data_IF_133824816337
#
_entry.id   IF_133824816337
#
_cell.length_a   1.000
_cell.length_b   1.000
_cell.length_c   1.000
_cell.angle_alpha   90.00
_cell.angle_beta   90.00
_cell.angle_gamma   90.00
#
_symmetry.space_group_name_H-M   'P 1'
#
loop_
_entity.id
_entity.type
_entity.pdbx_description
1 polymer ?
#
# COMPACT_ATOMS: atom_id res chain seq x y z
N UNK A 1 60.04 -51.84 48.75
CA UNK A 1 60.20 -52.71 48.35
C UNK A 1 58.98 -53.18 47.21
N UNK A 2 59.44 -53.92 46.00
CA UNK A 2 58.25 -54.79 44.57
C UNK A 2 57.73 -54.02 43.57
N UNK A 3 58.00 -53.15 42.85
CA UNK A 3 58.49 -54.09 41.83
C UNK A 3 57.47 -55.31 41.52
N UNK A 4 56.21 -54.61 40.27
CA UNK A 4 56.18 -55.79 38.95
C UNK A 4 55.84 -55.03 37.79
N UNK A 5 56.42 -55.34 36.88
CA UNK A 5 56.35 -54.64 35.61
C UNK A 5 55.23 -55.62 35.13
N UNK A 6 54.24 -55.33 34.23
CA UNK A 6 53.57 -55.87 33.29
C UNK A 6 53.42 -55.40 32.22
N UNK A 7 54.45 -55.73 31.38
CA UNK A 7 54.39 -55.97 29.84
C UNK A 7 53.18 -56.99 29.36
N UNK A 8 52.45 -56.14 27.80
CA UNK A 8 51.99 -56.77 26.84
C UNK A 8 50.36 -56.27 27.12
N UNK A 9 50.26 -55.68 25.64
CA UNK A 9 50.35 -56.32 24.22
C UNK A 9 49.35 -55.73 23.49
N UNK A 10 50.40 -55.12 22.16
CA UNK A 10 50.15 -54.08 21.16
C UNK A 10 49.16 -55.41 20.45
N UNK A 11 47.51 -55.25 20.13
CA UNK A 11 47.42 -55.89 19.21
C UNK A 11 46.50 -54.48 18.37
N UNK A 12 47.42 -54.09 17.27
CA UNK A 12 47.28 -53.23 15.95
C UNK A 12 46.03 -54.02 15.75
N UNK A 13 44.83 -53.18 15.50
CA UNK A 13 43.83 -53.29 14.99
C UNK A 13 43.59 -52.26 13.96
N UNK A 14 44.27 -52.64 12.89
CA UNK A 14 44.07 -52.04 11.24
C UNK A 14 42.31 -52.09 11.24
N UNK A 15 41.93 -51.11 11.75
CA UNK A 15 40.24 -50.87 11.22
C UNK A 15 40.53 -50.06 10.19
N UNK A 16 40.42 -50.86 8.56
CA UNK A 16 40.47 -49.92 7.85
C UNK A 16 38.75 -49.02 7.88
N UNK A 17 38.68 -47.56 8.45
CA UNK A 17 37.36 -47.68 8.01
C UNK A 17 37.44 -46.91 6.76
N UNK A 18 36.60 -47.45 5.79
CA UNK A 18 36.32 -47.24 4.67
C UNK A 18 35.06 -45.96 4.61
N UNK A 19 35.49 -44.71 4.86
CA UNK A 19 35.20 -42.91 4.48
C UNK A 19 34.72 -43.36 3.49
N UNK A 20 33.19 -43.86 3.31
CA UNK A 20 32.53 -43.87 1.99
C UNK A 20 31.86 -42.35 2.06
N UNK A 21 32.94 -41.60 1.11
CA UNK A 21 31.96 -40.46 0.57
C UNK A 21 31.23 -40.93 -0.27
N UNK A 22 29.66 -40.88 0.37
CA UNK A 22 28.67 -41.04 -0.59
C UNK A 22 28.57 -39.66 -1.48
N UNK A 23 29.39 -39.21 -2.20
CA UNK A 23 28.96 -38.05 -3.28
C UNK A 23 27.61 -37.72 -3.26
N UNK A 24 26.40 -38.17 -2.53
CA UNK A 24 25.14 -37.20 -2.94
C UNK A 24 25.39 -36.57 -3.72
N UNK A 25 24.85 -36.23 -4.66
CA UNK A 25 25.21 -35.35 -5.82
C UNK A 25 24.07 -33.97 -5.14
N UNK A 26 24.89 -32.70 -4.46
CA UNK A 26 24.04 -32.12 -3.97
C UNK A 26 23.10 -31.52 -5.37
N UNK A 27 21.99 -32.01 -5.19
CA UNK A 27 20.83 -31.78 -6.27
C UNK A 27 20.62 -30.07 -6.09
N UNK A 28 21.66 -29.79 -7.71
CA UNK A 28 21.76 -28.38 -7.64
C UNK A 28 20.67 -27.84 -8.22
N UNK A 29 20.07 -27.28 -7.06
CA UNK A 29 18.65 -26.30 -6.97
C UNK A 29 19.04 -25.12 -8.08
N UNK A 30 18.05 -25.69 -9.56
CA UNK A 30 18.28 -24.58 -10.93
C UNK A 30 17.18 -23.55 -10.10
N UNK A 31 17.68 -22.29 -9.88
CA UNK A 31 17.33 -21.17 -9.41
C UNK A 31 15.85 -20.99 -10.91
N UNK A 32 14.89 -20.60 -10.72
CA UNK A 32 13.88 -20.70 -11.38
C UNK A 32 14.23 -19.01 -12.77
N UNK A 33 13.58 -19.18 -13.90
CA UNK A 33 13.46 -17.86 -14.80
C UNK A 33 11.87 -17.65 -14.40
N UNK A 34 11.72 -16.32 -14.29
CA UNK A 34 10.69 -15.58 -14.18
C UNK A 34 10.01 -15.13 -15.40
N UNK A 35 8.88 -16.04 -15.70
CA UNK A 35 8.77 -16.37 -17.16
C UNK A 35 7.71 -15.13 -17.70
N UNK A 36 6.24 -14.73 -16.45
CA UNK A 36 5.13 -13.82 -16.92
C UNK A 36 4.96 -13.22 -14.96
N UNK A 37 4.01 -12.12 -15.00
CA UNK A 37 3.30 -11.80 -14.35
C UNK A 37 2.52 -11.41 -14.79
N UNK A 38 1.19 -11.87 -14.11
CA UNK A 38 -0.44 -11.09 -14.29
C UNK A 38 -0.76 -11.31 -13.27
N UNK A 39 -2.01 -10.21 -13.25
CA UNK A 39 -3.12 -10.43 -12.72
C UNK A 39 -2.91 -8.66 -11.45
N UNK A 40 -1.89 -7.74 -12.48
CA UNK A 40 -2.14 -6.80 -12.19
C UNK A 40 -2.55 -5.92 -13.40
N UNK A 41 -3.46 -4.83 -12.75
CA UNK A 41 -4.26 -4.07 -14.09
C UNK A 41 -3.43 -2.54 -13.97
N UNK A 42 -3.61 -2.08 -15.06
CA UNK A 42 -3.08 -0.83 -15.67
C UNK A 42 -2.74 0.31 -14.86
N UNK A 43 -4.36 0.35 -13.84
CA UNK A 43 -4.56 1.60 -13.28
C UNK A 43 -5.55 1.04 -12.36
N UNK A 44 -4.93 1.51 -10.84
CA UNK A 44 -6.42 1.25 -9.76
C UNK A 44 -6.24 2.64 -9.31
N UNK A 45 -7.70 2.89 -9.08
CA UNK A 45 -8.54 4.34 -8.15
C UNK A 45 -9.06 3.72 -6.67
N UNK A 46 -8.11 4.44 -5.76
CA UNK A 46 -8.68 4.10 -4.13
C UNK A 46 -9.12 5.34 -3.24
N UNK A 47 -10.15 5.38 -2.47
CA UNK A 47 -10.05 6.49 -1.51
C UNK A 47 -9.04 6.31 -0.43
N UNK A 48 -8.36 7.95 -0.17
CA UNK A 48 -7.90 8.30 1.29
C UNK A 48 -8.08 7.19 2.07
N UNK A 49 -7.25 6.51 2.89
CA UNK A 49 -7.19 5.67 3.91
C UNK A 49 -7.58 4.19 3.81
N UNK A 50 -8.23 4.04 2.11
CA UNK A 50 -8.39 2.37 2.01
C UNK A 50 -6.93 1.62 1.67
N UNK A 51 -7.42 0.13 1.63
CA UNK A 51 -6.30 -0.53 1.14
C UNK A 51 -6.32 -0.86 -0.52
N UNK A 52 -5.27 -1.02 -1.19
CA UNK A 52 -4.53 -1.65 -2.26
C UNK A 52 -4.17 -2.79 -2.20
N UNK A 53 -5.22 -3.75 -2.31
CA UNK A 53 -4.47 -5.33 -2.11
C UNK A 53 -3.94 -5.74 -4.01
N UNK A 54 -3.51 -6.68 -3.68
CA UNK A 54 -2.80 -6.94 -4.95
C UNK A 54 -2.21 -8.19 -4.92
N UNK A 55 -2.97 -9.18 -5.68
CA UNK A 55 -2.08 -10.66 -5.65
C UNK A 55 -1.59 -11.00 -7.00
N UNK A 56 -0.50 -10.88 -7.50
CA UNK A 56 0.15 -11.09 -8.59
C UNK A 56 0.42 -12.38 -8.90
N UNK A 57 -0.07 -13.11 -9.96
CA UNK A 57 -0.05 -14.40 -10.65
C UNK A 57 1.18 -14.31 -11.20
N UNK A 58 2.22 -14.99 -10.48
CA UNK A 58 3.66 -14.89 -11.56
C UNK A 58 4.34 -16.35 -11.86
N UNK A 59 4.63 -16.84 -12.99
CA UNK A 59 4.54 -18.08 -13.38
C UNK A 59 5.86 -18.20 -13.86
N UNK A 60 6.70 -18.86 -13.21
CA UNK A 60 8.61 -19.16 -12.97
C UNK A 60 8.44 -20.46 -13.85
N UNK A 61 9.71 -20.84 -14.21
CA UNK A 61 9.95 -22.40 -15.41
C UNK A 61 10.33 -23.43 -14.70
N UNK A 62 10.20 -23.59 -13.16
CA UNK A 62 10.13 -24.38 -12.75
C UNK A 62 9.27 -23.97 -11.39
N UNK A 63 8.72 -25.15 -10.27
CA UNK A 63 7.87 -24.75 -9.49
C UNK A 63 8.31 -24.51 -8.33
N UNK A 64 9.36 -24.08 -8.30
CA UNK A 64 10.42 -23.93 -7.32
C UNK A 64 10.65 -22.20 -6.95
N UNK A 65 9.72 -21.53 -5.95
CA UNK A 65 10.06 -19.83 -5.34
C UNK A 65 11.23 -19.85 -5.03
N UNK A 66 12.24 -20.81 -4.99
CA UNK A 66 13.69 -20.50 -3.88
C UNK A 66 14.10 -19.56 -4.92
N UNK A 67 15.01 -18.73 -4.27
CA UNK A 67 15.90 -17.67 -5.02
C UNK A 67 14.95 -16.47 -5.55
N UNK A 68 13.66 -16.36 -5.29
CA UNK A 68 12.68 -15.47 -6.20
C UNK A 68 12.24 -14.43 -5.08
N UNK A 69 12.37 -12.96 -5.62
CA UNK A 69 12.41 -11.69 -5.12
C UNK A 69 11.05 -11.21 -5.21
N UNK A 70 10.42 -10.22 -4.51
CA UNK A 70 9.41 -9.28 -5.26
C UNK A 70 10.05 -8.04 -4.52
N UNK A 71 9.34 -6.86 -5.01
CA UNK A 71 9.33 -5.40 -4.39
C UNK A 71 8.05 -4.69 -5.17
N UNK A 72 7.25 -4.12 -4.53
CA UNK A 72 6.58 -3.57 -5.14
C UNK A 72 6.91 -1.59 -4.35
N UNK A 73 6.88 -1.38 -5.66
CA UNK A 73 7.37 0.61 -5.05
C UNK A 73 6.00 1.68 -5.73
N UNK A 74 6.05 2.10 -4.85
CA UNK A 74 4.83 3.12 -5.43
C UNK A 74 5.63 4.51 -5.00
N UNK A 75 5.54 5.21 -6.06
CA UNK A 75 6.40 6.54 -5.73
C UNK A 75 7.68 6.99 -5.49
N UNK A 76 8.91 6.24 -6.23
CA UNK A 76 10.40 5.88 -5.62
C UNK A 76 10.08 5.21 -4.67
N UNK A 77 9.15 4.61 -3.64
CA UNK A 77 9.39 3.74 -2.57
C UNK A 77 9.08 2.98 -2.67
N UNK A 78 9.98 1.36 -2.22
CA UNK A 78 9.36 0.45 -1.89
C UNK A 78 8.39 0.05 -0.64
N UNK A 79 7.53 -0.04 -1.20
CA UNK A 79 6.18 -0.74 -0.28
C UNK A 79 5.75 -2.04 0.57
N UNK A 80 6.73 -2.51 -0.26
CA UNK A 80 6.30 -4.41 0.17
C UNK A 80 7.27 -4.80 -0.49
N UNK A 81 7.77 -6.32 0.27
CA UNK A 81 8.63 -7.34 -0.96
C UNK A 81 7.65 -8.55 -0.56
N UNK A 82 6.52 -8.65 -0.12
CA UNK A 82 6.01 -9.84 -0.46
C UNK A 82 5.45 -10.15 -2.23
N UNK A 83 5.08 -11.14 -2.38
CA UNK A 83 4.22 -11.55 -3.73
C UNK A 83 2.71 -11.17 -3.58
N UNK A 84 2.25 -10.95 -2.69
CA UNK A 84 1.26 -9.98 -2.09
C UNK A 84 1.30 -8.42 -1.55
N UNK A 85 0.27 -7.75 -2.33
CA UNK A 85 0.40 -6.17 -2.07
C UNK A 85 -0.51 -6.06 -0.95
N UNK A 86 -0.05 -5.30 0.28
CA UNK A 86 -1.66 -4.68 1.11
C UNK A 86 -1.13 -2.93 1.24
N UNK A 87 -1.69 -2.50 0.19
CA UNK A 87 -1.10 -0.80 0.87
C UNK A 87 -1.82 0.25 1.25
N UNK A 88 -1.68 0.93 2.23
CA UNK A 88 -2.91 1.75 3.17
C UNK A 88 -2.55 2.96 2.21
N UNK A 89 -3.61 3.56 1.35
CA UNK A 89 -3.56 4.57 0.74
C UNK A 89 -3.48 6.02 1.46
N UNK A 90 -2.58 6.43 1.86
CA UNK A 90 -2.58 7.69 2.83
C UNK A 90 -2.62 8.72 2.06
N UNK A 91 -1.92 9.10 1.43
CA UNK A 91 -1.45 10.10 0.50
C UNK A 91 -2.35 10.72 -0.66
N UNK A 92 -2.83 11.51 -1.06
CA UNK A 92 -3.76 11.95 -1.90
C UNK A 92 -2.85 12.13 -2.91
N UNK A 93 -3.62 11.72 -4.36
CA UNK A 93 -2.91 11.91 -5.43
C UNK A 93 -2.54 10.92 -6.96
N UNK A 94 -1.98 11.29 -8.00
CA UNK A 94 -1.35 9.70 -9.00
C UNK A 94 -0.44 9.73 -8.64
N UNK A 95 -0.45 8.58 -8.78
CA UNK A 95 1.38 7.95 -7.90
C UNK A 95 1.27 6.99 -9.30
N UNK A 96 3.14 7.34 -9.88
CA UNK A 96 3.20 5.50 -10.53
C UNK A 96 3.87 4.64 -9.56
N UNK A 97 3.45 2.98 -9.62
CA UNK A 97 3.90 2.02 -9.22
C UNK A 97 4.61 1.08 -10.14
N UNK A 98 5.10 0.49 -9.86
CA UNK A 98 5.83 -1.33 -10.35
C UNK A 98 5.29 -2.15 -9.27
N UNK A 99 5.51 -3.37 -10.19
CA UNK A 99 5.81 -4.72 -9.21
C UNK A 99 7.04 -5.63 -9.90
N UNK A 100 7.90 -6.34 -9.15
CA UNK A 100 9.06 -6.57 -9.87
C UNK A 100 9.47 -7.79 -9.12
N UNK A 101 9.25 -8.80 -9.86
CA UNK A 101 9.72 -10.25 -9.62
C UNK A 101 11.23 -10.30 -10.37
N UNK A 102 12.03 -11.29 -9.55
CA UNK A 102 13.53 -11.17 -9.78
C UNK A 102 13.97 -12.32 -9.45
N UNK A 103 14.69 -13.01 -10.13
CA UNK A 103 15.55 -14.33 -9.75
C UNK A 103 16.94 -14.46 -10.05
N UNK A 104 17.76 -14.94 -9.87
CA UNK A 104 19.36 -14.99 -10.22
C UNK A 104 19.43 -14.96 -11.62
N UNK A 105 18.36 -15.31 -12.43
CA UNK A 105 18.34 -15.35 -14.23
C UNK A 105 17.96 -14.41 -14.80
N UNK A 106 17.18 -13.27 -14.00
CA UNK A 106 16.32 -12.33 -14.76
C UNK A 106 15.34 -11.71 -14.05
N UNK A 107 14.78 -10.51 -14.62
CA UNK A 107 13.42 -10.09 -13.48
C UNK A 107 12.09 -9.65 -14.72
N UNK A 108 11.18 -9.60 -14.12
CA UNK A 108 9.99 -9.27 -14.61
C UNK A 108 9.49 -7.74 -14.11
N UNK A 109 8.91 -6.49 -14.57
CA UNK A 109 8.74 -5.70 -14.09
C UNK A 109 7.50 -5.37 -15.18
N UNK A 110 5.98 -5.31 -13.80
CA UNK A 110 4.94 -4.59 -14.48
C UNK A 110 4.61 -3.62 -13.82
N UNK A 111 4.17 -2.22 -14.62
CA UNK A 111 4.27 -1.16 -14.01
C UNK A 111 1.95 -0.89 -14.13
N UNK A 112 1.97 0.39 -13.22
CA UNK A 112 0.73 0.28 -12.92
C UNK A 112 0.76 2.30 -12.42
N UNK A 113 -0.65 2.68 -12.71
CA UNK A 113 -0.77 4.05 -11.76
C UNK A 113 -1.97 3.55 -10.66
N UNK A 114 -1.57 4.14 -9.45
CA UNK A 114 -2.76 4.49 -8.77
C UNK A 114 -2.73 6.12 -8.21
N UNK A 115 -4.22 6.33 -8.39
CA UNK A 115 -5.18 7.20 -8.20
C UNK A 115 -5.36 7.32 -6.56
N UNK A 116 -5.50 7.86 -5.68
CA UNK A 116 -5.77 8.01 -4.16
C UNK A 116 -6.67 9.80 -4.48
N UNK A 117 -8.00 9.41 -4.16
CA UNK A 117 -8.51 10.69 -4.08
C UNK A 117 -9.52 10.69 -2.47
N UNK A 118 -9.71 11.77 -2.36
CA UNK A 118 -10.11 12.63 -0.89
C UNK A 118 -11.84 11.01 -1.01
N UNK A 119 -11.88 10.78 0.13
CA UNK A 119 -13.57 10.90 -0.22
C UNK A 119 -14.59 11.97 -0.34
N UNK A 120 -14.55 13.05 -0.24
CA UNK A 120 -15.17 14.23 -0.10
C UNK A 120 -14.92 14.82 -1.44
N UNK A 121 -13.80 14.29 -2.67
CA UNK A 121 -13.85 14.97 -3.91
C UNK A 121 -15.43 15.27 -4.48
N UNK A 122 -16.15 14.17 -4.63
CA UNK A 122 -17.33 14.39 -5.79
C UNK A 122 -18.53 14.24 -4.65
N UNK A 123 -18.92 15.43 -4.03
CA UNK A 123 -20.15 15.24 -3.37
C UNK A 123 -20.77 16.60 -3.36
N UNK A 124 -21.91 16.62 -1.90
CA UNK A 124 -22.55 18.06 -1.69
C UNK A 124 -22.04 18.28 -0.52
N UNK A 125 -21.63 19.04 0.20
CA UNK A 125 -21.08 20.14 1.47
C UNK A 125 -22.33 20.51 1.88
N UNK A 126 -23.02 20.44 3.17
CA UNK A 126 -24.05 20.96 4.08
C UNK A 126 -23.94 21.24 5.42
N UNK A 127 -23.66 22.72 5.26
CA UNK A 127 -23.33 23.61 6.59
C UNK A 127 -24.33 23.48 7.41
N UNK A 128 -24.84 23.12 8.71
CA UNK A 128 -26.18 23.22 9.18
C UNK A 128 -25.91 23.65 11.03
N UNK A 129 -26.70 23.90 11.51
CA UNK A 129 -26.86 24.35 13.00
C UNK A 129 -27.70 23.36 13.24
N UNK A 130 -27.17 22.82 14.31
CA UNK A 130 -27.20 21.72 15.60
C UNK A 130 -27.35 22.62 17.02
N UNK A 131 -28.10 21.42 17.90
CA UNK A 131 -28.64 22.45 19.51
C UNK A 131 -26.71 22.37 19.88
N UNK A 132 -25.70 22.01 19.91
CA UNK A 132 -24.22 21.51 19.98
C UNK A 132 -23.77 22.30 19.20
N UNK A 133 -23.79 23.28 17.97
CA UNK A 133 -23.20 23.89 17.71
C UNK A 133 -23.74 24.03 16.12
N UNK A 134 -22.26 24.13 14.80
CA UNK A 134 -22.44 24.00 13.15
C UNK A 134 -22.02 22.56 13.22
N UNK A 135 -22.61 21.68 12.26
CA UNK A 135 -22.04 21.00 11.34
C UNK A 135 -22.12 20.61 9.91
N UNK A 136 -20.57 19.97 9.87
CA UNK A 136 -20.68 19.73 8.28
C UNK A 136 -20.76 18.27 7.99
N UNK A 137 -21.99 18.10 7.26
CA UNK A 137 -21.95 16.71 6.71
C UNK A 137 -21.45 16.94 5.14
N UNK A 138 -21.46 15.82 4.44
CA UNK A 138 -20.98 15.85 3.45
C UNK A 138 -21.88 14.23 2.72
N UNK A 139 -22.47 14.60 1.33
CA UNK A 139 -22.97 13.20 0.51
C UNK A 139 -22.42 13.36 -0.69
N UNK A 140 -21.65 11.97 -0.92
CA UNK A 140 -20.68 12.05 -2.00
C UNK A 140 -22.05 11.35 -3.37
N UNK A 141 -22.12 11.76 -4.81
CA UNK A 141 -22.40 11.99 -5.53
C UNK A 141 -22.29 11.05 -6.94
N UNK A 142 -21.27 10.53 -6.30
CA UNK A 142 -20.73 9.42 -7.77
C UNK A 142 -20.68 8.10 -7.33
N UNK A 143 -21.55 7.89 -6.24
CA UNK A 143 -21.96 7.12 -5.45
C UNK A 143 -22.89 6.79 -5.17
N UNK A 144 -24.13 6.74 -5.44
CA UNK A 144 -25.39 7.28 -4.75
C UNK A 144 -25.54 5.93 -3.59
N UNK A 145 -25.55 5.24 -3.71
CA UNK A 145 -25.77 4.42 -2.28
C UNK A 145 -24.84 4.54 -1.22
N UNK A 146 -23.78 5.55 -1.21
CA UNK A 146 -22.93 5.85 -0.35
C UNK A 146 -24.03 6.75 1.05
N UNK A 147 -23.76 6.53 2.06
CA UNK A 147 -24.74 6.75 3.19
C UNK A 147 -23.80 8.53 3.68
N UNK A 148 -24.69 9.25 3.66
CA UNK A 148 -24.37 10.74 4.18
C UNK A 148 -23.95 10.10 5.23
N UNK A 149 -22.03 11.30 5.15
CA UNK A 149 -21.50 11.34 6.42
C UNK A 149 -21.79 12.78 7.01
N UNK A 150 -23.23 12.73 8.30
CA UNK A 150 -23.32 13.68 8.90
C UNK A 150 -22.23 14.44 9.60
N UNK A 151 -21.27 13.81 9.39
CA UNK A 151 -19.79 14.89 10.61
C UNK A 151 -18.67 14.84 9.96
N UNK A 152 -18.87 14.92 8.38
CA UNK A 152 -17.54 15.01 7.82
C UNK A 152 -16.27 15.89 8.48
N UNK A 153 -16.53 17.14 9.16
CA UNK A 153 -15.47 17.74 9.82
C UNK A 153 -14.83 17.18 11.10
N UNK A 154 -15.61 16.50 11.74
CA UNK A 154 -15.51 16.26 13.00
C UNK A 154 -14.68 14.50 13.04
N UNK A 155 -15.42 14.01 11.77
CA UNK A 155 -14.51 12.49 11.50
C UNK A 155 -12.60 12.81 11.03
N UNK A 156 -12.77 14.10 10.48
CA UNK A 156 -11.41 13.97 9.65
C UNK A 156 -10.57 14.92 11.05
N UNK A 157 -11.01 16.02 11.90
CA UNK A 157 -10.42 16.59 12.83
C UNK A 157 -11.08 16.42 13.98
N UNK A 158 -10.65 15.35 14.88
CA UNK A 158 -11.68 14.67 16.12
C UNK A 158 -11.55 15.88 17.37
N UNK A 159 -9.91 16.84 17.64
CA UNK A 159 -9.42 17.68 18.32
C UNK A 159 -10.32 18.80 17.92
N UNK A 160 -11.12 19.29 17.10
CA UNK A 160 -11.21 20.43 16.35
C UNK A 160 -12.59 20.83 16.80
N UNK A 161 -13.69 21.71 16.69
CA UNK A 161 -14.86 22.30 16.53
C UNK A 161 -15.02 22.99 15.95
N UNK A 162 -16.07 23.33 15.03
CA UNK A 162 -16.55 24.38 14.23
C UNK A 162 -17.56 25.12 15.14
N UNK A 163 -17.65 26.53 14.85
CA UNK A 163 -18.16 27.56 16.16
C UNK A 163 -19.78 27.07 15.89
N UNK A 164 -20.45 27.75 16.45
CA UNK A 164 -21.71 27.81 17.12
C UNK A 164 -22.53 28.08 15.51
N UNK A 165 -22.46 28.88 15.05
CA UNK A 165 -23.01 29.93 14.60
C UNK A 165 -23.20 29.43 13.00
N UNK A 166 -23.57 28.82 11.49
CA UNK A 166 -22.67 28.96 10.37
C UNK A 166 -23.18 29.87 9.99
N UNK A 167 -22.31 30.72 9.24
CA UNK A 167 -22.47 31.83 8.58
C UNK A 167 -21.99 31.28 7.00
N UNK A 168 -21.79 30.68 6.27
CA UNK A 168 -21.68 30.52 4.78
C UNK A 168 -20.32 29.63 4.93
N UNK A 169 -20.27 28.53 3.42
CA UNK A 169 -19.83 27.44 3.17
C UNK A 169 -19.37 28.12 1.51
N UNK A 170 -18.15 28.47 1.65
CA UNK A 170 -17.25 28.26 0.15
C UNK A 170 -16.70 27.36 -0.39
N UNK A 171 -16.56 26.58 -1.38
CA UNK A 171 -15.91 25.86 -2.15
C UNK A 171 -14.77 26.29 -3.01
N UNK A 172 -13.57 26.72 -2.70
CA UNK A 172 -12.60 26.96 -3.91
C UNK A 172 -11.32 25.55 -3.78
N UNK A 173 -11.84 25.37 -5.29
CA UNK A 173 -10.29 24.29 -6.04
C UNK A 173 -11.09 23.87 -6.94
N UNK A 174 -10.43 22.54 -7.70
CA UNK A 174 -10.37 22.04 -8.85
C UNK A 174 -12.03 21.65 -9.22
N UNK A 175 -12.53 22.59 -9.49
CA UNK A 175 -14.16 22.67 -9.77
C UNK A 175 -14.21 21.07 -10.76
N UNK A 176 -15.68 21.13 -10.50
CA UNK A 176 -16.48 20.27 -11.40
C UNK A 176 -16.30 20.37 -12.70
N UNK A 177 -15.27 19.14 -13.36
CA UNK A 177 -14.63 19.21 -14.76
C UNK A 177 -16.02 18.85 -15.42
N UNK A 178 -17.02 19.22 -15.59
CA UNK A 178 -18.01 18.89 -16.57
C UNK A 178 -17.56 19.70 -17.93
N UNK A 179 -17.55 18.73 -18.66
CA UNK A 179 -17.42 18.70 -20.12
C UNK A 179 -18.17 19.64 -20.96
N UNK A 180 -19.33 20.34 -20.00
CA UNK A 180 -20.04 21.28 -20.63
C UNK A 180 -19.97 22.53 -19.54
N UNK A 181 -18.78 22.43 -18.48
CA UNK A 181 -18.44 24.15 -18.44
C UNK A 181 -17.29 24.75 -18.54
N UNK A 182 -17.18 24.63 -19.97
CA UNK A 182 -16.51 25.20 -20.62
C UNK A 182 -16.26 26.68 -20.26
N UNK A 183 -16.84 27.31 -19.32
CA UNK A 183 -16.39 28.88 -19.02
C UNK A 183 -16.36 28.72 -17.43
N UNK A 184 -15.93 27.63 -16.70
CA UNK A 184 -15.33 27.80 -15.38
C UNK A 184 -14.05 27.89 -15.20
N UNK A 185 -12.61 29.02 -15.17
CA UNK A 185 -11.27 28.54 -15.35
C UNK A 185 -10.90 28.27 -13.87
N UNK A 186 -9.96 27.11 -14.07
CA UNK A 186 -9.82 26.25 -12.65
C UNK A 186 -8.79 27.12 -11.47
N UNK A 187 -9.17 28.16 -11.63
CA UNK A 187 -8.54 29.66 -10.73
C UNK A 187 -9.06 29.92 -9.42
N UNK A 188 -10.87 29.23 -9.22
CA UNK A 188 -11.30 30.55 -8.69
C UNK A 188 -12.05 29.85 -7.39
N UNK A 189 -11.86 28.63 -6.83
CA UNK A 189 -12.69 28.13 -5.63
C UNK A 189 -11.84 27.35 -4.50
N UNK A 190 -11.83 28.06 -3.57
CA UNK A 190 -11.23 27.64 -2.12
C UNK A 190 -12.48 27.40 -1.41
N UNK A 191 -12.32 26.10 -0.73
CA UNK A 191 -13.94 25.99 0.51
C UNK A 191 -13.04 26.77 1.64
N UNK A 192 -13.50 27.98 2.23
CA UNK A 192 -13.72 29.08 3.11
C UNK A 192 -14.85 28.87 4.01
N UNK A 193 -14.35 27.80 5.39
CA UNK A 193 -15.75 28.17 6.30
C UNK A 193 -15.89 29.15 7.32
N UNK A 194 -16.32 29.89 7.51
CA UNK A 194 -16.42 30.96 8.19
C UNK A 194 -17.38 30.82 9.13
N UNK A 195 -17.16 29.88 10.11
CA UNK A 195 -17.65 29.49 10.83
C UNK A 195 -18.10 30.31 12.43
N UNK A 196 -17.02 30.90 12.46
CA UNK A 196 -16.60 31.74 13.96
C UNK A 196 -15.87 32.87 13.16
N UNK A 197 -15.87 34.32 13.83
CA UNK A 197 -15.09 35.36 13.66
C UNK A 197 -13.72 34.99 14.33
N UNK A 198 -13.70 34.55 14.97
CA UNK A 198 -12.66 33.91 15.98
C UNK A 198 -11.99 32.42 15.89
N UNK A 199 -12.58 31.48 14.90
CA UNK A 199 -12.37 30.57 14.59
C UNK A 199 -12.37 30.25 13.39
N UNK A 200 -10.35 30.36 12.87
CA UNK A 200 -10.46 30.99 11.37
C UNK A 200 -9.77 29.20 10.68
N UNK A 201 -10.69 28.20 11.21
CA UNK A 201 -10.19 26.79 10.99
C UNK A 201 -10.63 26.65 8.85
N UNK A 202 -9.45 26.65 8.68
CA UNK A 202 -9.54 26.14 6.88
C UNK A 202 -9.96 24.61 7.09
N UNK A 203 -11.05 24.01 6.58
CA UNK A 203 -10.77 22.58 6.11
C UNK A 203 -10.03 22.33 4.28
N UNK A 204 -8.76 21.68 5.39
CA UNK A 204 -7.93 21.68 4.59
C UNK A 204 -8.30 19.98 3.82
#
# INVERSE_FOLDING_TARGET
MKKISLLFLIAAFAGFVSVSCSDDPEEKVVPPDVESVAGIEPSYAKGQHEYLEITPDVSLSNDNEQGVTYEWNIDYKVVGTEKALSYKCSELGDFKGYFKASSSTGAKIVEFTLRVSSPYDRGLLLLSETSEGSMLSFKRLDVMETPVSPSAFKDNNPTLSLGKTPLALCWKGEGITSPNAASLTDEDYEVVSFLDPFNKDLIR
#
